data_IF_794911100779
#
_entry.id   IF_794911100779
#
_cell.length_a   1.000
_cell.length_b   1.000
_cell.length_c   1.000
_cell.angle_alpha   90.00
_cell.angle_beta   90.00
_cell.angle_gamma   90.00
#
_symmetry.space_group_name_H-M   'P 1'
#
loop_
_entity.id
_entity.type
_entity.pdbx_description
1 polymer ?
#
# COMPACT_ATOMS: atom_id res chain seq x y z
N UNK A 1 -8.83 -12.67 8.29
CA UNK A 1 -7.42 -12.89 8.33
C UNK A 1 -6.90 -13.41 6.22
N UNK A 2 -6.35 -12.78 5.24
CA UNK A 2 -6.42 -13.17 4.49
C UNK A 2 -5.44 -14.63 4.46
N UNK A 3 -5.80 -15.46 3.39
CA UNK A 3 -5.10 -16.58 3.47
C UNK A 3 -3.85 -17.02 2.69
N UNK A 4 -2.39 -17.32 3.37
CA UNK A 4 -1.32 -17.18 2.85
C UNK A 4 -0.81 -17.96 2.04
N UNK A 5 0.16 -17.93 1.35
CA UNK A 5 0.81 -18.97 0.32
C UNK A 5 0.06 -18.63 -1.46
N UNK A 6 1.11 -19.28 -2.29
CA UNK A 6 1.25 -19.49 -3.74
C UNK A 6 -0.73 -19.38 -4.14
N UNK A 7 -0.87 -20.32 -3.53
CA UNK A 7 -2.06 -20.94 -4.41
C UNK A 7 -3.16 -19.74 -4.13
N UNK A 8 -3.10 -19.22 -2.79
CA UNK A 8 -4.61 -18.35 -2.60
C UNK A 8 -3.50 -16.79 -3.15
N UNK A 9 -2.99 -16.57 -3.46
CA UNK A 9 -1.80 -15.57 -3.67
C UNK A 9 -2.48 -15.45 -5.18
N UNK A 10 -2.43 -16.28 -6.37
CA UNK A 10 -2.70 -16.48 -7.61
C UNK A 10 -4.42 -16.63 -7.49
N UNK A 11 -5.16 -17.39 -6.53
CA UNK A 11 -6.60 -17.19 -6.69
C UNK A 11 -7.33 -16.06 -6.30
N UNK A 12 -6.49 -15.28 -5.51
CA UNK A 12 -6.47 -13.47 -5.41
C UNK A 12 -6.70 -12.64 -6.83
N UNK A 13 -5.10 -12.97 -7.42
CA UNK A 13 -5.12 -12.35 -8.33
C UNK A 13 -5.80 -12.61 -9.74
N UNK A 14 -6.66 -13.92 -9.53
CA UNK A 14 -7.20 -14.14 -10.69
C UNK A 14 -8.94 -13.51 -10.42
N UNK A 15 -8.90 -13.44 -9.56
CA UNK A 15 -10.29 -12.96 -8.64
C UNK A 15 -10.33 -11.06 -8.99
N UNK A 16 -9.34 -10.78 -8.96
CA UNK A 16 -8.97 -9.26 -9.21
C UNK A 16 -8.58 -8.94 -10.58
N UNK A 17 -8.88 -9.63 -11.89
CA UNK A 17 -8.66 -9.67 -13.30
C UNK A 17 -9.85 -9.73 -13.41
N UNK A 18 -10.51 -10.64 -13.08
CA UNK A 18 -12.02 -10.83 -13.29
C UNK A 18 -12.94 -9.70 -13.20
N UNK A 19 -12.73 -9.23 -12.01
CA UNK A 19 -13.50 -8.04 -11.29
C UNK A 19 -13.37 -6.68 -11.54
N UNK A 20 -12.14 -6.19 -11.39
CA UNK A 20 -11.38 -5.13 -11.30
C UNK A 20 -10.23 -4.13 -12.30
N UNK A 21 -9.51 -5.61 -12.82
CA UNK A 21 -8.33 -5.48 -13.03
C UNK A 21 -8.73 -4.24 -14.26
N UNK A 22 -9.90 -4.34 -15.13
CA UNK A 22 -10.34 -3.57 -16.61
C UNK A 22 -10.82 -1.89 -16.11
N UNK A 23 -10.97 -1.57 -14.85
CA UNK A 23 -11.71 -0.25 -14.40
C UNK A 23 -10.37 0.27 -13.46
N UNK A 24 -9.61 -0.75 -13.20
CA UNK A 24 -8.26 -0.17 -12.14
C UNK A 24 -7.55 0.98 -12.09
N UNK A 25 -7.38 1.62 -13.37
CA UNK A 25 -6.66 2.93 -13.88
C UNK A 25 -7.60 4.50 -13.14
N UNK A 26 -8.97 4.22 -12.64
CA UNK A 26 -9.92 5.03 -12.29
C UNK A 26 -10.16 4.44 -10.85
N UNK A 27 -10.58 2.90 -10.54
CA UNK A 27 -11.09 2.35 -9.51
C UNK A 27 -10.09 2.44 -8.27
N UNK A 28 -8.73 2.11 -8.31
CA UNK A 28 -7.88 2.40 -7.70
C UNK A 28 -7.61 3.67 -6.85
N UNK A 29 -8.33 5.10 -7.28
CA UNK A 29 -8.36 6.24 -6.57
C UNK A 29 -9.38 5.94 -5.82
N UNK A 30 -10.40 5.09 -5.96
CA UNK A 30 -12.25 5.10 -4.94
C UNK A 30 -11.57 3.95 -3.43
N UNK A 31 -10.98 4.92 -2.48
CA UNK A 31 -10.88 4.18 -0.81
C UNK A 31 -12.30 3.08 -0.55
N UNK A 32 -13.33 3.51 -0.81
CA UNK A 32 -15.04 3.17 -0.39
C UNK A 32 -14.78 1.51 -1.60
N UNK A 33 -14.47 1.43 -2.25
CA UNK A 33 -14.76 0.24 -3.43
C UNK A 33 -13.48 -0.30 -3.52
N UNK A 34 -13.92 -2.01 -3.49
CA UNK A 34 -12.99 -3.05 -3.79
C UNK A 34 -11.90 -2.98 -4.92
N UNK A 35 -11.33 -1.79 -5.33
CA UNK A 35 -10.98 -1.73 -7.08
C UNK A 35 -9.43 -2.21 -6.97
N UNK A 36 -9.12 -2.11 -5.75
CA UNK A 36 -7.50 -2.81 -6.34
C UNK A 36 -7.41 -4.46 -6.12
N UNK A 37 -6.03 -5.16 -6.20
CA UNK A 37 -5.39 -5.98 -6.06
C UNK A 37 -5.16 -7.57 -4.82
N UNK A 38 -4.91 -5.77 -3.41
CA UNK A 38 -4.13 -6.39 -2.06
C UNK A 38 -3.03 -7.38 -2.48
N UNK A 39 -1.97 -7.19 -3.24
CA UNK A 39 -1.36 -7.94 -3.58
C UNK A 39 0.45 -8.13 -2.88
N UNK A 40 0.13 -6.73 -2.00
CA UNK A 40 1.15 -6.13 -1.53
C UNK A 40 1.63 -7.15 -0.65
N UNK A 41 0.94 -7.58 0.51
CA UNK A 41 1.54 -8.78 0.98
C UNK A 41 1.77 -10.02 0.35
N UNK A 42 1.39 -10.52 -0.36
CA UNK A 42 1.85 -11.40 -1.27
C UNK A 42 3.28 -11.60 -1.87
N UNK A 43 3.88 -10.01 -2.80
CA UNK A 43 4.90 -9.56 -3.15
C UNK A 43 6.00 -9.42 -1.78
N UNK A 44 5.34 -9.20 -0.96
CA UNK A 44 6.49 -8.73 0.33
C UNK A 44 6.98 -10.18 0.34
N UNK A 45 6.33 -11.35 0.98
CA UNK A 45 6.40 -12.36 1.76
C UNK A 45 7.22 -13.10 0.18
N UNK A 46 6.84 -13.21 -0.48
CA UNK A 46 7.25 -13.82 -2.02
C UNK A 46 6.77 -14.92 -2.41
N UNK A 47 5.60 -14.90 -1.58
CA UNK A 47 4.31 -16.04 -2.21
C UNK A 47 4.04 -16.11 -3.48
N UNK A 48 4.19 -14.67 -4.20
CA UNK A 48 4.22 -15.06 -5.59
C UNK A 48 5.12 -13.85 -6.35
N UNK A 49 5.46 -14.17 -7.66
CA UNK A 49 6.82 -13.40 -8.54
C UNK A 49 6.06 -12.01 -9.30
N UNK A 50 6.81 -11.61 -9.17
CA UNK A 50 6.42 -9.95 -9.85
C UNK A 50 5.96 -10.33 -11.37
N UNK A 51 7.09 -11.39 -12.07
CA UNK A 51 7.08 -11.72 -13.44
C UNK A 51 5.61 -12.58 -13.51
N UNK A 52 4.90 -13.28 -12.48
CA UNK A 52 3.66 -13.76 -12.72
C UNK A 52 2.83 -12.86 -12.83
N UNK A 53 2.86 -11.77 -12.03
CA UNK A 53 1.57 -10.90 -12.41
C UNK A 53 1.56 -10.28 -13.88
N UNK A 54 2.81 -10.28 -13.78
CA UNK A 54 3.25 -9.20 -15.28
C UNK A 54 2.65 -9.36 -16.34
N UNK A 55 2.86 -11.40 -16.62
CA UNK A 55 3.27 -12.06 -18.06
C UNK A 55 1.46 -11.96 -18.26
N UNK A 56 0.34 -11.95 -17.04
CA UNK A 56 -0.88 -12.00 -17.33
C UNK A 56 -1.60 -10.87 -17.68
N UNK A 57 -1.06 -9.94 -17.68
CA UNK A 57 -1.14 -7.90 -18.04
C UNK A 57 -1.22 -7.91 -20.01
N UNK A 58 -3.05 -7.56 -20.79
CA UNK A 58 -2.48 -7.32 -21.72
C UNK A 58 -2.21 -5.41 -22.04
N UNK A 59 -2.98 -4.97 -22.90
CA UNK A 59 -2.50 -3.53 -23.19
C UNK A 59 -3.51 -2.72 -23.22
N UNK A 60 -4.34 -2.85 -22.08
CA UNK A 60 -5.30 -1.46 -21.89
C UNK A 60 -4.83 -0.42 -20.88
N UNK A 61 -5.06 0.63 -21.12
CA UNK A 61 -4.78 1.87 -19.92
C UNK A 61 -4.49 1.17 -18.66
N UNK A 62 -5.77 0.50 -18.08
CA UNK A 62 -5.82 0.44 -17.32
C UNK A 62 -4.68 -1.19 -16.43
N UNK A 63 -4.46 -2.27 -17.45
CA UNK A 63 -3.65 -2.98 -17.32
C UNK A 63 -2.04 -1.67 -17.55
N UNK A 64 -1.28 -0.97 -18.23
CA UNK A 64 -0.48 -0.50 -18.12
C UNK A 64 -0.42 0.72 -16.91
N UNK A 65 -1.32 0.69 -16.19
CA UNK A 65 -1.61 1.72 -14.64
C UNK A 65 -1.14 0.63 -13.37
N UNK A 66 -1.80 -0.72 -13.91
CA UNK A 66 -1.43 -1.41 -12.74
C UNK A 66 0.50 -2.40 -12.84
N UNK A 67 0.63 -1.92 -14.04
CA UNK A 67 2.12 -2.50 -14.67
C UNK A 67 3.24 -1.68 -13.73
N UNK A 68 2.81 -0.40 -13.45
CA UNK A 68 3.47 0.80 -13.10
C UNK A 68 3.72 0.36 -11.54
N UNK A 69 2.61 -0.04 -11.55
CA UNK A 69 2.69 -0.06 -10.04
C UNK A 69 3.26 -0.97 -9.41
N UNK A 70 3.41 -2.08 -10.22
CA UNK A 70 4.66 -3.56 -9.89
C UNK A 70 6.44 -3.07 -10.16
N UNK A 71 5.90 -2.05 -10.91
CA UNK A 71 7.48 -1.45 -11.34
C UNK A 71 7.75 -0.47 -10.10
N UNK A 72 7.00 0.58 -9.63
CA UNK A 72 7.64 1.24 -8.27
C UNK A 72 7.79 0.48 -7.09
N UNK A 73 7.48 -0.92 -6.98
CA UNK A 73 8.10 -2.37 -6.07
C UNK A 73 9.55 -1.74 -6.54
N UNK A 74 10.24 -2.08 -7.65
CA UNK A 74 11.31 -2.69 -8.29
C UNK A 74 11.74 -1.14 -7.82
N UNK A 75 11.62 0.05 -8.71
CA UNK A 75 12.41 1.46 -8.43
C UNK A 75 12.21 1.28 -6.95
N UNK A 76 11.86 1.49 -5.76
CA UNK A 76 11.69 1.38 -4.20
C UNK A 76 12.81 0.54 -3.39
N UNK A 77 13.11 -0.84 -4.39
CA UNK A 77 14.14 -1.62 -4.06
C UNK A 77 15.55 -1.01 -4.52
N UNK A 78 15.44 -0.79 -5.67
CA UNK A 78 16.80 0.44 -6.27
C UNK A 78 17.37 1.40 -5.40
N UNK A 79 16.21 1.86 -4.75
CA UNK A 79 16.63 3.06 -3.85
C UNK A 79 17.21 2.47 -2.99
N UNK A 80 16.82 1.35 -2.10
CA UNK A 80 17.54 1.07 -0.76
C UNK A 80 18.48 0.16 -0.80
N UNK A 81 18.71 -0.45 -2.06
CA UNK A 81 19.98 -1.09 -2.74
C UNK A 81 21.17 0.10 -2.58
N UNK A 82 21.25 1.13 -3.55
CA UNK A 82 22.12 2.18 -3.33
C UNK A 82 22.23 3.48 -2.29
N UNK A 83 20.78 3.37 -1.29
CA UNK A 83 20.91 4.22 -0.16
C UNK A 83 20.68 3.57 1.10
N UNK A 84 21.52 2.26 1.39
CA UNK A 84 20.85 1.31 2.36
C UNK A 84 21.09 1.92 4.09
N UNK A 85 21.16 3.36 4.21
CA UNK A 85 20.74 4.26 5.33
C UNK A 85 19.55 4.46 5.32
N UNK A 86 19.10 4.37 4.10
CA UNK A 86 17.71 4.80 3.99
C UNK A 86 16.80 3.45 4.75
N UNK A 87 17.23 2.68 5.56
CA UNK A 87 16.74 1.67 6.26
C UNK A 87 16.78 2.16 7.54
N UNK A 88 17.15 2.94 8.55
CA UNK A 88 17.09 4.11 9.34
C UNK A 88 16.96 5.42 9.61
N UNK A 89 17.58 5.79 8.29
CA UNK A 89 17.84 7.23 8.52
C UNK A 89 16.93 7.96 7.62
N UNK A 90 16.99 9.12 7.22
CA UNK A 90 16.09 9.83 6.49
C UNK A 90 17.40 9.87 5.19
N UNK A 91 16.14 9.52 4.18
CA UNK A 91 17.00 9.98 2.50
C UNK A 91 17.68 10.81 2.47
N UNK A 92 17.29 12.25 2.67
CA UNK A 92 17.71 13.48 2.79
C UNK A 92 18.14 14.08 4.19
N UNK A 93 19.26 13.86 4.37
CA UNK A 93 20.13 14.57 5.44
C UNK A 93 19.75 15.40 6.42
N UNK A 94 19.01 16.98 5.43
CA UNK A 94 18.66 18.06 5.67
C UNK A 94 17.20 18.13 6.93
N UNK A 95 16.51 16.63 7.08
CA UNK A 95 15.54 15.69 7.58
C UNK A 95 15.70 15.31 9.37
N UNK A 96 17.00 14.95 9.31
CA UNK A 96 17.67 14.70 10.70
C UNK A 96 17.28 15.52 12.19
N UNK A 97 17.31 16.63 11.80
CA UNK A 97 16.85 17.88 12.71
C UNK A 97 15.49 17.76 12.52
N UNK A 98 14.40 17.15 12.44
CA UNK A 98 12.94 17.69 12.32
C UNK A 98 12.84 16.84 14.07
N UNK A 99 11.89 18.31 14.36
CA UNK A 99 11.55 17.78 15.67
C UNK A 99 10.32 16.72 15.37
N UNK A 100 9.70 16.37 16.02
CA UNK A 100 8.58 15.65 16.61
C UNK A 100 7.88 15.84 17.70
N UNK A 101 6.61 15.84 18.48
CA UNK A 101 6.54 15.69 19.62
C UNK A 101 6.26 13.94 19.97
N UNK A 102 6.49 14.12 21.33
CA UNK A 102 6.23 13.00 22.23
C UNK A 102 5.23 11.90 21.74
N UNK A 103 4.83 10.64 21.69
CA UNK A 103 3.59 10.30 21.57
C UNK A 103 3.23 10.30 22.82
N UNK A 104 1.54 10.53 22.29
CA UNK A 104 0.77 11.29 23.93
C UNK A 104 -0.70 10.84 23.27
N UNK A 105 -1.56 11.04 24.48
CA UNK A 105 -3.12 10.79 23.80
C UNK A 105 -3.46 11.24 22.48
N UNK A 106 -2.58 12.11 21.57
CA UNK A 106 -3.23 12.27 20.30
C UNK A 106 -2.42 11.06 19.35
N UNK A 107 -1.36 11.08 20.00
CA UNK A 107 -0.82 9.91 19.02
C UNK A 107 -1.46 8.49 19.09
N UNK A 108 -1.88 8.17 20.36
CA UNK A 108 -2.84 6.66 20.76
C UNK A 108 -4.23 6.90 20.15
N UNK A 109 -5.19 8.15 20.01
CA UNK A 109 -5.83 8.19 19.11
C UNK A 109 -5.79 7.72 17.82
N UNK A 110 -4.93 8.64 17.23
CA UNK A 110 -4.33 8.26 15.83
C UNK A 110 -4.18 6.52 15.38
N UNK A 111 -3.65 6.08 16.12
CA UNK A 111 -3.28 4.68 16.42
C UNK A 111 -4.91 3.87 16.43
N UNK A 112 -5.86 4.45 17.29
CA UNK A 112 -6.93 3.69 17.46
C UNK A 112 -7.94 3.94 16.54
N UNK A 113 -7.86 5.13 15.21
CA UNK A 113 -8.30 5.55 14.81
C UNK A 113 -9.84 6.55 15.19
N UNK A 114 -9.92 7.26 16.15
CA UNK A 114 -10.47 8.34 17.33
C UNK A 114 -10.06 9.42 16.95
N UNK A 115 -9.14 9.99 15.93
CA UNK A 115 -9.42 11.53 15.92
C UNK A 115 -10.07 12.37 15.91
N UNK A 116 -11.34 11.77 15.41
CA UNK A 116 -12.25 12.86 15.00
C UNK A 116 -12.46 12.82 13.28
N UNK A 117 -11.39 12.46 13.12
CA UNK A 117 -11.84 13.09 11.14
C UNK A 117 -11.88 12.04 10.53
N UNK A 118 -13.13 11.53 10.27
CA UNK A 118 -13.77 9.83 9.57
C UNK A 118 -13.35 9.34 8.61
N UNK A 119 -12.56 10.20 7.68
CA UNK A 119 -11.40 9.21 6.56
C UNK A 119 -10.12 8.81 7.18
N UNK A 120 -9.43 9.71 8.01
CA UNK A 120 -8.56 9.14 8.75
C UNK A 120 -8.53 8.04 9.33
N UNK A 121 -10.18 8.25 10.06
CA UNK A 121 -10.33 7.25 11.76
C UNK A 121 -10.89 5.85 10.95
N UNK A 122 -11.27 5.41 9.49
CA UNK A 122 -11.78 4.62 9.28
C UNK A 122 -10.73 3.85 8.32
N UNK A 123 -9.69 4.40 7.64
CA UNK A 123 -8.71 4.36 7.18
C UNK A 123 -7.30 3.07 8.47
N UNK A 124 -7.40 4.31 9.40
CA UNK A 124 -6.69 3.60 10.65
C UNK A 124 -7.60 1.95 11.37
N UNK A 125 -9.23 2.17 11.32
CA UNK A 125 -9.80 0.74 11.44
C UNK A 125 -9.89 -0.55 10.75
N UNK A 126 -9.69 0.15 9.62
CA UNK A 126 -9.50 -0.43 8.11
C UNK A 126 -8.07 -1.36 8.38
N UNK A 127 -7.19 -0.78 8.99
CA UNK A 127 -5.37 -1.45 9.42
C UNK A 127 -5.70 -2.46 10.20
N UNK A 128 -6.43 -1.64 11.08
CA UNK A 128 -6.26 -2.58 12.65
C UNK A 128 -7.41 -4.04 11.96
N UNK A 129 -8.09 -3.63 11.66
CA UNK A 129 -9.31 -4.91 11.65
C UNK A 129 -8.68 -6.11 10.40
N UNK A 130 -8.12 -5.29 9.16
CA UNK A 130 -7.91 -6.38 7.77
C UNK A 130 -6.20 -6.71 7.99
N UNK A 131 -5.10 -5.99 8.62
CA UNK A 131 -4.03 -5.46 8.59
C UNK A 131 -3.65 -5.15 7.28
N UNK A 132 -4.43 -4.66 6.58
CA UNK A 132 -4.56 -3.70 5.30
C UNK A 132 -4.97 -2.39 5.05
N UNK A 133 -4.52 -1.37 4.45
CA UNK A 133 -4.99 -0.13 4.14
C UNK A 133 -4.72 0.47 2.54
N UNK A 134 -6.24 0.71 1.98
CA UNK A 134 -5.82 1.43 0.73
C UNK A 134 -4.73 2.43 0.69
N UNK A 135 -4.36 2.01 -0.63
CA UNK A 135 -3.47 3.06 -0.69
C UNK A 135 -2.98 4.88 -0.76
N UNK A 136 -4.63 5.33 -0.95
CA UNK A 136 -4.71 6.26 -0.99
C UNK A 136 -5.27 7.21 0.62
N UNK A 137 -5.68 6.04 1.08
CA UNK A 137 -6.09 6.43 2.30
C UNK A 137 -4.70 6.13 3.23
N UNK A 138 -3.61 5.51 2.84
CA UNK A 138 -2.28 5.40 3.30
C UNK A 138 -1.54 6.56 3.72
N UNK A 139 -1.62 7.28 2.38
CA UNK A 139 -1.12 8.75 1.92
C UNK A 139 -1.55 9.97 3.14
N UNK A 140 -2.98 9.99 3.15
CA UNK A 140 -3.37 10.92 3.73
C UNK A 140 -3.38 10.72 5.24
N UNK A 141 -3.87 9.17 5.98
CA UNK A 141 -3.53 9.05 6.91
C UNK A 141 -1.93 9.08 7.74
N UNK A 142 -0.52 8.89 6.71
CA UNK A 142 0.90 9.25 7.58
C UNK A 142 0.77 11.02 7.39
N UNK A 143 0.40 11.98 6.25
CA UNK A 143 0.23 13.13 5.71
C UNK A 143 -0.27 13.64 6.85
N UNK A 144 -1.34 13.26 7.95
CA UNK A 144 -2.41 13.66 8.86
C UNK A 144 -1.04 13.52 10.31
N UNK A 145 -0.43 12.47 10.38
CA UNK A 145 0.77 11.85 11.99
C UNK A 145 1.52 13.11 11.52
N UNK A 146 2.92 13.34 10.30
CA UNK A 146 3.54 14.28 10.38
C UNK A 146 3.24 15.96 10.16
N UNK A 147 2.24 16.20 10.13
CA UNK A 147 1.82 17.66 9.91
C UNK A 147 0.58 18.11 11.07
#
# INVERSE_FOLDING_TARGET
>A
MTQAGEKAALKRFKQFQAKALDTYDEDRNMAGIDGTSKMSAPLKWGEIHPRTLLAELGESKAHDVFRKEIAWREFYADILFHNPHTESEYYAPKFAQMRYDEPGEKFTAWCEGKTGYPFVDAAMRQLLHEGWMHNRTRMVVASFLVK
#
